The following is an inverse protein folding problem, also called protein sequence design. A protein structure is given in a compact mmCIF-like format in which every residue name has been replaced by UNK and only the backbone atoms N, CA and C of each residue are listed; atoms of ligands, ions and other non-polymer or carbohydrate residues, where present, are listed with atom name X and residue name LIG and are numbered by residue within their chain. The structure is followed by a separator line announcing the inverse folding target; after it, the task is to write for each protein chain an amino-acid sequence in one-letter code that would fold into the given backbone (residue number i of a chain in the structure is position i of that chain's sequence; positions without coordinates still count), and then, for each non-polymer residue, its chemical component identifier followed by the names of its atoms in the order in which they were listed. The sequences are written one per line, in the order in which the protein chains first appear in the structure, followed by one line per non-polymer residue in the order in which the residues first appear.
data_IF_292189943189
#
_entry.id   IF_292189943189
#
_cell.length_a   1.000
_cell.length_b   1.000
_cell.length_c   1.000
_cell.angle_alpha   90.00
_cell.angle_beta   90.00
_cell.angle_gamma   90.00
#
_symmetry.space_group_name_H-M   'P 1'
#
loop_
_entity.id
_entity.type
_entity.pdbx_description
1 polymer ?
#
# COMPACT_ATOMS: atom_id res chain seq x y z
N UNK A 1 8.79 -9.91 -5.04
CA UNK A 1 8.11 -9.81 -3.80
C UNK A 1 7.12 -11.08 -3.58
N UNK A 2 6.48 -11.75 -4.29
CA UNK A 2 5.59 -12.81 -3.19
C UNK A 2 6.32 -13.94 -3.44
N UNK A 3 7.94 -14.15 -4.37
CA UNK A 3 8.64 -15.29 -3.51
C UNK A 3 9.33 -14.38 -2.51
N UNK A 4 9.15 -13.08 -1.85
CA UNK A 4 9.82 -13.33 -1.14
C UNK A 4 9.20 -13.55 0.39
N UNK A 5 7.52 -13.50 -0.19
CA UNK A 5 6.94 -14.05 1.16
C UNK A 5 6.84 -15.37 1.18
N UNK A 6 7.00 -16.55 0.10
CA UNK A 6 7.53 -17.80 -0.33
C UNK A 6 8.61 -18.10 0.62
N UNK A 7 9.80 -17.56 0.48
CA UNK A 7 10.95 -17.78 1.28
C UNK A 7 11.00 -17.18 2.65
N UNK A 8 10.03 -16.39 2.96
CA UNK A 8 10.10 -16.31 5.04
C UNK A 8 8.77 -17.07 5.26
N UNK A 9 8.31 -17.75 4.21
CA UNK A 9 7.63 -19.45 5.12
C UNK A 9 7.96 -20.20 5.64
N UNK A 10 9.75 -20.25 5.52
CA UNK A 10 10.53 -21.02 5.92
C UNK A 10 10.74 -20.81 7.74
N UNK A 11 10.11 -20.05 7.85
CA UNK A 11 9.88 -19.07 9.35
C UNK A 11 8.09 -19.87 10.32
N UNK A 12 7.71 -21.06 9.25
CA UNK A 12 6.80 -21.72 9.68
C UNK A 12 5.51 -21.07 9.57
N UNK A 13 4.09 -21.71 10.10
CA UNK A 13 2.56 -21.15 9.90
C UNK A 13 2.63 -20.09 10.14
N UNK A 14 2.98 -19.94 11.51
CA UNK A 14 3.00 -18.38 12.21
C UNK A 14 3.66 -17.15 11.35
N UNK A 15 4.25 -17.21 10.88
CA UNK A 15 4.73 -16.18 9.63
C UNK A 15 3.61 -16.29 8.28
N UNK A 16 3.36 -17.67 7.94
CA UNK A 16 1.75 -17.08 6.84
C UNK A 16 0.74 -16.53 7.52
N UNK A 17 0.55 -17.20 8.83
CA UNK A 17 -1.01 -16.49 9.10
C UNK A 17 -0.31 -14.65 9.71
N UNK A 18 0.79 -14.41 9.59
CA UNK A 18 1.15 -13.01 9.93
C UNK A 18 0.44 -12.23 8.84
N UNK A 19 1.70 -12.65 8.09
CA UNK A 19 1.23 -12.09 6.18
C UNK A 19 -0.22 -11.76 5.84
N UNK A 20 -0.88 -13.10 5.83
CA UNK A 20 -2.51 -12.66 5.12
C UNK A 20 -3.20 -12.00 6.28
N UNK A 21 -2.81 -11.85 7.64
CA UNK A 21 -3.30 -11.02 8.28
C UNK A 21 -2.97 -9.40 7.70
N UNK A 22 -1.23 -9.35 7.92
CA UNK A 22 -1.12 -7.78 7.31
C UNK A 22 -1.50 -7.39 5.52
N UNK A 23 -1.66 -8.49 4.60
CA UNK A 23 -2.43 -8.32 3.60
C UNK A 23 -3.85 -7.95 3.68
N UNK A 24 -4.84 -8.63 4.74
CA UNK A 24 -5.84 -8.05 5.28
C UNK A 24 -6.18 -6.50 5.43
N UNK A 25 -5.01 -6.29 6.58
CA UNK A 25 -5.13 -4.96 7.28
C UNK A 25 -4.64 -4.04 6.10
N UNK A 26 -3.80 -4.49 5.47
CA UNK A 26 -3.08 -3.50 3.97
C UNK A 26 -4.52 -3.02 3.19
N UNK A 27 -5.25 -4.01 2.67
CA UNK A 27 -6.09 -4.13 2.07
C UNK A 27 -7.78 -2.78 2.47
N UNK A 28 -7.86 -3.22 3.62
CA UNK A 28 -9.13 -2.53 4.44
C UNK A 28 -8.18 -1.28 4.90
N UNK A 29 -7.05 -0.72 5.34
CA UNK A 29 -6.22 0.27 4.92
C UNK A 29 -6.31 1.43 3.83
N UNK A 30 -6.36 0.62 2.64
CA UNK A 30 -6.52 1.30 1.34
C UNK A 30 -8.20 2.18 1.08
N UNK A 31 -9.30 0.80 1.51
CA UNK A 31 -10.17 1.27 1.63
C UNK A 31 -10.52 2.40 2.50
N UNK A 32 -9.81 2.43 3.01
CA UNK A 32 -9.61 4.12 4.02
C UNK A 32 -9.63 5.45 3.67
N UNK A 33 -8.87 5.16 2.61
CA UNK A 33 -7.94 6.50 1.63
C UNK A 33 -8.77 7.20 0.95
N UNK A 34 -9.07 8.64 1.02
CA UNK A 34 -9.44 9.42 0.21
C UNK A 34 -9.51 8.63 -1.64
N UNK A 35 -10.85 9.16 -2.26
CA UNK A 35 -10.55 8.13 -3.17
C UNK A 35 -9.77 8.76 -4.18
N UNK A 36 -9.01 10.14 -4.40
CA UNK A 36 -7.73 10.50 -5.53
C UNK A 36 -6.84 9.96 -5.09
N UNK A 37 -6.36 9.46 -3.72
CA UNK A 37 -5.07 9.07 -2.67
C UNK A 37 -5.15 7.76 -2.98
N UNK A 38 -6.42 7.21 -3.33
CA UNK A 38 -6.62 5.30 -3.32
C UNK A 38 -6.44 5.05 -4.54
N UNK A 39 -6.90 5.98 -5.74
CA UNK A 39 -6.57 5.87 -7.16
C UNK A 39 -5.03 5.92 -7.57
N UNK A 40 -4.52 7.27 -6.89
CA UNK A 40 -2.98 7.20 -7.41
C UNK A 40 -2.02 6.01 -6.61
N UNK A 41 -2.18 5.26 -5.24
CA UNK A 41 -1.75 4.03 -5.26
C UNK A 41 -1.65 3.04 -5.52
N UNK A 42 -3.58 2.86 -5.82
CA UNK A 42 -3.50 1.61 -6.79
C UNK A 42 -2.80 1.91 -7.96
N UNK A 43 -2.87 2.95 -8.75
CA UNK A 43 -2.65 2.93 -10.28
C UNK A 43 -0.55 2.70 -10.16
N UNK A 44 -0.32 2.71 -9.04
CA UNK A 44 1.28 3.11 -8.93
C UNK A 44 1.55 1.09 -8.20
N UNK A 45 1.19 0.87 -7.48
CA UNK A 45 1.11 -0.42 -6.85
C UNK A 45 1.17 -1.06 -8.00
N UNK A 46 -0.16 -1.52 -8.11
CA UNK A 46 -1.15 -2.39 -9.36
C UNK A 46 -0.39 -1.90 -10.43
N UNK A 47 -0.60 -0.86 -11.31
CA UNK A 47 0.13 -0.39 -12.66
C UNK A 47 1.18 -0.58 -12.81
N UNK A 48 2.14 -0.34 -11.92
CA UNK A 48 3.89 0.06 -12.15
C UNK A 48 3.57 1.43 -12.85
N UNK A 49 2.60 1.96 -12.46
CA UNK A 49 2.91 3.82 -13.14
C UNK A 49 3.60 4.06 -12.66
N UNK A 50 4.53 5.23 -13.21
CA UNK A 50 5.53 6.37 -12.82
C UNK A 50 4.42 7.51 -12.16
N UNK A 51 5.51 8.58 -11.51
CA UNK A 51 4.07 9.75 -10.90
C UNK A 51 3.81 10.36 -12.61
N UNK A 52 4.71 10.32 -13.39
CA UNK A 52 3.96 11.32 -14.73
C UNK A 52 2.85 10.46 -15.08
N UNK A 53 3.18 9.27 -15.27
CA UNK A 53 1.91 8.50 -15.80
C UNK A 53 0.62 8.40 -15.33
N UNK A 54 0.83 8.75 -13.60
CA UNK A 54 -0.49 9.12 -12.83
C UNK A 54 -1.10 10.11 -12.85
N UNK A 55 -0.08 11.09 -12.98
CA UNK A 55 -0.75 12.32 -13.33
C UNK A 55 -1.36 12.49 -14.67
N UNK A 56 -0.76 12.38 -16.03
CA UNK A 56 -1.39 12.30 -16.96
C UNK A 56 -2.39 11.56 -16.92
N UNK A 57 -2.55 10.28 -16.13
CA UNK A 57 -3.83 9.25 -16.33
C UNK A 57 -4.81 9.62 -15.41
N UNK A 58 -4.78 10.63 -14.66
CA UNK A 58 -5.91 11.33 -14.18
C UNK A 58 -5.73 12.89 -14.13
N UNK A 59 -5.48 13.32 -14.99
CA UNK A 59 -5.75 14.31 -15.38
C UNK A 59 -5.33 15.73 -14.43
N UNK A 60 -4.05 15.29 -13.75
CA UNK A 60 -3.37 16.48 -12.92
C UNK A 60 -1.70 16.71 -12.74
N UNK A 61 -1.36 17.77 -12.06
CA UNK A 61 0.29 17.70 -12.20
C UNK A 61 0.77 16.60 -11.74
N UNK A 62 1.80 16.74 -12.37
CA UNK A 62 2.97 16.09 -11.25
C UNK A 62 2.89 15.97 -10.15
N UNK A 63 3.34 17.70 -9.53
CA UNK A 63 3.15 17.49 -7.79
C UNK A 63 1.93 16.84 -7.46
N UNK A 64 0.76 17.48 -7.85
CA UNK A 64 -0.67 16.75 -7.36
C UNK A 64 -0.70 15.21 -7.44
N UNK A 65 0.19 14.50 -8.16
CA UNK A 65 0.14 13.12 -8.45
C UNK A 65 1.41 12.64 -7.01
N UNK A 66 2.23 13.26 -6.81
CA UNK A 66 3.35 13.04 -6.27
C UNK A 66 2.39 13.08 -4.67
N UNK A 67 1.89 14.47 -4.56
CA UNK A 67 1.27 14.73 -2.83
C UNK A 67 0.21 13.50 -2.70
N UNK A 68 -0.37 13.43 -3.91
CA UNK A 68 -1.56 12.32 -3.15
C UNK A 68 -0.97 10.93 -3.04
N UNK A 69 0.41 10.48 -3.63
CA UNK A 69 1.01 9.58 -3.07
C UNK A 69 1.75 9.41 -1.61
N UNK A 70 1.84 10.51 -1.70
CA UNK A 70 2.72 10.57 -0.55
C UNK A 70 1.78 10.82 0.67
N UNK A 71 0.53 11.48 1.03
CA UNK A 71 -0.23 11.44 1.28
C UNK A 71 -1.32 9.89 1.61
N UNK A 72 -1.07 9.12 0.86
CA UNK A 72 -1.57 7.79 0.67
C UNK A 72 -1.20 7.13 1.79
N UNK A 73 0.74 7.38 1.10
CA UNK A 73 1.50 6.29 1.74
C UNK A 73 1.62 6.50 3.48
N UNK A 74 1.55 8.12 3.73
CA UNK A 74 1.56 8.26 5.46
C UNK A 74 0.26 7.61 5.87
N UNK A 75 -0.86 8.00 5.05
CA UNK A 75 -1.60 7.90 5.71
C UNK A 75 -1.91 6.12 5.90
N UNK A 76 -1.22 5.42 5.44
CA UNK A 76 -1.28 4.04 5.13
C UNK A 76 -0.54 3.49 6.13
N UNK A 77 0.26 3.94 6.63
CA UNK A 77 1.41 3.87 8.00
C UNK A 77 0.47 4.35 8.67
N UNK A 78 -0.28 5.17 9.25
CA UNK A 78 -0.90 5.85 10.47
C UNK A 78 -1.61 4.61 10.16
N UNK A 79 -2.87 4.00 9.29
CA UNK A 79 -3.83 2.70 9.66
C UNK A 79 -2.96 1.75 9.99
N UNK A 80 -1.84 1.58 9.52
CA UNK A 80 -0.79 -0.22 9.74
C UNK A 80 -0.17 0.12 11.09
N UNK A 81 -0.10 1.56 12.14
CA UNK A 81 0.42 1.35 13.21
C UNK A 81 0.46 0.32 14.01
N UNK A 82 -0.73 0.75 14.31
CA UNK A 82 -1.58 -0.31 15.26
C UNK A 82 -1.51 -1.62 14.95
N UNK A 83 -1.40 -1.99 13.93
CA UNK A 83 -1.12 -3.52 13.49
C UNK A 83 0.35 -4.26 13.74
N UNK A 84 0.70 -3.35 13.23
CA UNK A 84 2.47 -3.48 13.04
C UNK A 84 3.11 -3.59 14.68
N UNK A 85 2.04 -2.38 15.55
CA UNK A 85 2.21 -1.97 16.75
C UNK A 85 2.20 -3.22 17.51
N UNK A 86 1.10 -4.50 17.40
CA UNK A 86 0.71 -5.10 18.29
C UNK A 86 1.85 -6.29 18.00
N UNK A 87 2.32 -6.38 17.19
CA UNK A 87 3.46 -7.40 16.62
C UNK A 87 4.65 -6.93 17.79
N UNK A 88 4.78 -6.16 18.02
CA UNK A 88 6.29 -5.48 18.88
C UNK A 88 6.13 -5.91 19.75
#
# INVERSE_FOLDING_TARGET
MFSDLAADSRLGPLRQVTSREQAKALLAAIDQLPPDQREAFLLQAEGDMSVDDIAAATGVSFETAKSRLRYARNKLKELLADFAGVRA
#
